data_IF_149676437723
#
_entry.id   IF_149676437723
#
_cell.length_a   1.000
_cell.length_b   1.000
_cell.length_c   1.000
_cell.angle_alpha   90.00
_cell.angle_beta   90.00
_cell.angle_gamma   90.00
#
_symmetry.space_group_name_H-M   'P 1'
#
loop_
_entity.id
_entity.type
_entity.pdbx_description
1 polymer ?
#
# COMPACT_ATOMS: atom_id res chain seq x y z
N UNK A 1 13.87 7.87 15.70
CA UNK A 1 14.05 6.55 15.55
C UNK A 1 13.02 5.86 14.64
N UNK A 2 13.90 4.75 13.67
CA UNK A 2 12.92 4.40 12.80
C UNK A 2 12.15 3.29 13.23
N UNK A 3 11.34 3.14 12.84
CA UNK A 3 10.39 1.68 12.96
C UNK A 3 10.90 1.07 12.30
N UNK A 4 11.27 -0.44 12.32
CA UNK A 4 11.89 -1.54 11.72
C UNK A 4 11.58 -2.49 11.90
N UNK A 5 10.99 -3.09 11.20
CA UNK A 5 9.72 -4.84 11.17
C UNK A 5 10.84 -5.34 10.94
N UNK A 6 10.96 -6.58 11.41
CA UNK A 6 11.66 -8.22 10.57
C UNK A 6 10.77 -8.39 9.46
N UNK A 7 11.10 -9.09 8.93
CA UNK A 7 10.19 -10.06 7.54
C UNK A 7 9.20 -10.82 8.61
N UNK A 8 9.77 -11.39 9.45
CA UNK A 8 8.68 -12.01 9.87
C UNK A 8 7.47 -11.28 10.44
N UNK A 9 7.53 -10.08 11.11
CA UNK A 9 6.62 -8.90 11.44
C UNK A 9 5.85 -8.51 10.02
N UNK A 10 6.79 -8.24 9.19
CA UNK A 10 5.66 -7.76 8.05
C UNK A 10 5.11 -8.85 7.18
N UNK A 11 5.81 -10.01 7.55
CA UNK A 11 4.57 -11.25 6.83
C UNK A 11 3.68 -11.60 7.81
N UNK A 12 3.39 -11.44 8.95
CA UNK A 12 2.40 -11.75 10.04
C UNK A 12 1.68 -10.43 9.73
N UNK A 13 1.86 -9.59 9.82
CA UNK A 13 0.54 -7.88 9.44
C UNK A 13 0.25 -8.09 8.20
N UNK A 14 1.06 -8.95 7.34
CA UNK A 14 0.55 -9.06 5.55
C UNK A 14 -0.78 -10.26 6.02
N UNK A 15 -0.37 -11.32 6.41
CA UNK A 15 -1.18 -12.37 6.57
C UNK A 15 -2.19 -12.07 7.56
N UNK A 16 -2.40 -11.36 8.45
CA UNK A 16 -3.21 -10.87 9.23
C UNK A 16 -4.26 -10.40 8.69
N UNK A 17 -5.82 -11.07 9.09
CA UNK A 17 -6.96 -11.06 8.65
C UNK A 17 -7.67 -9.45 8.55
N UNK A 18 -8.30 -9.12 7.62
CA UNK A 18 -8.51 -7.93 7.83
C UNK A 18 -9.78 -7.60 7.17
N UNK A 19 -11.19 -7.48 8.69
CA UNK A 19 -12.33 -7.93 8.21
C UNK A 19 -12.92 -6.47 7.55
N UNK A 20 -13.36 -6.21 6.30
CA UNK A 20 -13.99 -5.60 5.27
C UNK A 20 -15.19 -5.17 6.09
N UNK A 21 -15.36 -4.04 5.87
CA UNK A 21 -17.06 -3.55 6.23
C UNK A 21 -17.82 -3.61 5.31
N UNK A 22 -19.03 -4.01 5.44
CA UNK A 22 -20.07 -4.79 4.17
C UNK A 22 -20.40 -3.64 3.94
N UNK A 23 -19.90 -2.32 3.81
CA UNK A 23 -20.24 -0.84 2.71
C UNK A 23 -18.67 -0.54 2.24
N UNK A 24 -17.82 -1.32 2.10
CA UNK A 24 -16.48 -0.83 1.63
C UNK A 24 -16.45 0.24 0.35
N UNK A 25 -17.19 -0.36 -0.67
CA UNK A 25 -17.28 0.68 -1.75
C UNK A 25 -17.26 1.78 -1.24
N UNK A 26 -18.59 2.49 -0.11
CA UNK A 26 -18.60 3.56 0.44
C UNK A 26 -17.95 4.37 0.69
N UNK A 27 -17.10 3.45 1.72
CA UNK A 27 -16.11 3.82 2.73
C UNK A 27 -14.64 4.62 1.86
N UNK A 28 -14.37 3.94 0.60
CA UNK A 28 -13.27 4.92 0.07
C UNK A 28 -13.42 6.34 -0.37
N UNK A 29 -12.85 7.12 0.62
CA UNK A 29 -13.07 8.37 0.49
C UNK A 29 -11.97 8.88 -0.62
N UNK A 30 -12.30 9.46 -1.87
CA UNK A 30 -11.66 9.92 -2.77
C UNK A 30 -11.16 11.46 -2.58
N UNK A 31 -10.43 12.01 -3.13
CA UNK A 31 -9.51 12.92 -2.86
C UNK A 31 -8.40 13.16 -4.28
N UNK A 32 -8.45 14.51 -4.85
CA UNK A 32 -7.50 14.60 -5.85
C UNK A 32 -6.27 14.87 -5.60
N UNK A 33 -5.12 14.39 -5.96
CA UNK A 33 -3.56 14.57 -6.00
C UNK A 33 -2.60 14.82 -7.16
N UNK A 34 -2.59 16.17 -7.65
CA UNK A 34 -1.65 16.10 -8.76
C UNK A 34 -1.88 15.68 -10.35
N UNK A 35 -3.06 15.19 -10.13
CA UNK A 35 -3.66 14.49 -11.83
C UNK A 35 -3.91 13.27 -11.04
N UNK A 36 -4.30 12.58 -9.56
CA UNK A 36 -4.53 11.28 -9.68
C UNK A 36 -5.92 11.32 -8.98
N UNK A 37 -6.65 10.38 -8.88
CA UNK A 37 -7.68 10.04 -8.08
C UNK A 37 -6.83 9.56 -7.06
N UNK A 38 -7.07 9.36 -5.84
CA UNK A 38 -6.68 8.43 -4.41
C UNK A 38 -7.76 8.86 -3.62
N UNK A 39 -7.78 7.22 -3.58
CA UNK A 39 -8.65 6.87 -2.40
C UNK A 39 -8.56 6.14 -1.62
N UNK A 40 -8.74 6.24 -0.11
CA UNK A 40 -8.03 6.13 1.09
C UNK A 40 -9.52 4.77 1.87
N UNK A 41 -9.26 3.67 2.12
CA UNK A 41 -9.82 3.07 3.16
C UNK A 41 -9.24 2.53 4.61
N UNK A 42 -9.55 2.80 5.29
CA UNK A 42 -8.76 2.39 6.71
C UNK A 42 -9.52 1.13 7.32
N UNK A 43 -9.23 -0.06 7.67
CA UNK A 43 -9.20 -1.10 8.13
C UNK A 43 -8.60 -1.60 9.61
N UNK A 44 -9.17 -2.07 10.33
CA UNK A 44 -8.63 -2.87 11.39
C UNK A 44 -8.92 -3.86 11.41
N UNK A 45 -7.30 -5.16 11.64
CA UNK A 45 -7.37 -6.28 11.86
C UNK A 45 -7.93 -6.94 12.84
N UNK A 46 -7.52 -7.95 12.99
CA UNK A 46 -8.40 -8.92 14.50
C UNK A 46 -7.39 -8.93 14.97
N UNK A 47 -5.77 -8.54 15.27
CA UNK A 47 -5.11 -7.98 15.88
C UNK A 47 -4.92 -6.84 16.59
N UNK A 48 -5.68 -6.03 16.26
CA UNK A 48 -6.05 -5.12 16.40
C UNK A 48 -5.14 -3.77 15.44
N UNK A 49 -4.38 -4.28 15.04
CA UNK A 49 -3.60 -3.50 13.98
C UNK A 49 -4.57 -2.82 12.94
N UNK A 50 -4.02 -1.28 12.94
CA UNK A 50 -4.66 -0.43 11.80
C UNK A 50 -3.72 -0.04 10.66
N UNK A 51 -4.66 -0.57 9.55
CA UNK A 51 -4.56 -0.72 8.41
C UNK A 51 -4.71 0.10 7.57
N UNK A 52 -4.19 0.63 6.28
CA UNK A 52 -4.82 1.30 5.29
C UNK A 52 -4.54 0.94 3.92
N UNK A 53 -5.24 1.06 3.12
CA UNK A 53 -5.33 0.42 1.73
C UNK A 53 -5.61 1.82 1.08
N UNK A 54 -5.16 2.18 -0.02
CA UNK A 54 -4.50 3.20 -0.93
C UNK A 54 -5.02 2.79 -2.46
N UNK A 55 -5.34 3.39 -2.81
CA UNK A 55 -5.42 3.03 -4.20
C UNK A 55 -4.93 4.46 -5.08
N UNK A 56 -3.84 4.83 -6.16
CA UNK A 56 -3.85 5.96 -6.75
C UNK A 56 -3.88 5.58 -7.78
N UNK A 57 -4.63 6.43 -8.65
CA UNK A 57 -5.06 5.97 -10.16
C UNK A 57 -4.73 7.77 -10.91
N UNK A 58 -4.36 7.42 -11.73
CA UNK A 58 -3.72 8.59 -12.86
C UNK A 58 -5.56 8.77 -13.59
N UNK A 59 -5.21 9.89 -13.21
CA UNK A 59 -6.52 10.92 -14.54
C UNK A 59 -6.61 10.58 -16.24
N UNK A 60 -4.88 10.59 -16.30
CA UNK A 60 -4.58 10.67 -17.98
C UNK A 60 -4.52 9.18 -18.24
N UNK A 61 -3.60 8.32 -17.49
CA UNK A 61 -3.00 6.76 -17.76
C UNK A 61 -4.05 5.92 -16.84
N UNK A 62 -4.58 5.30 -17.13
CA UNK A 62 -5.58 4.10 -16.74
C UNK A 62 -4.46 2.93 -15.79
N UNK A 63 -3.51 2.75 -16.70
CA UNK A 63 -2.35 1.83 -16.05
C UNK A 63 -1.28 2.52 -15.44
N UNK A 64 -0.85 3.74 -15.14
CA UNK A 64 -0.72 4.41 -14.11
C UNK A 64 -1.23 4.60 -12.79
N UNK A 65 -1.68 2.99 -12.06
CA UNK A 65 -1.83 2.94 -10.95
C UNK A 65 -1.12 2.73 -10.08
N UNK A 66 -1.64 2.73 -8.45
CA UNK A 66 -1.32 1.58 -7.74
C UNK A 66 -1.92 1.35 -6.61
N UNK A 67 -1.85 0.28 -5.95
CA UNK A 67 -2.45 0.01 -4.73
C UNK A 67 -1.75 -0.46 -3.74
N UNK A 68 -2.05 0.48 -2.47
CA UNK A 68 -1.35 -0.16 -1.27
C UNK A 68 -1.64 -0.32 -0.54
N UNK A 69 -0.81 -1.29 0.44
CA UNK A 69 -1.34 -1.60 1.77
C UNK A 69 -0.39 -1.07 2.84
N UNK A 70 -0.57 -0.83 3.62
CA UNK A 70 0.75 -0.68 4.95
C UNK A 70 -0.23 -0.32 6.23
N UNK A 71 0.47 -0.66 7.39
CA UNK A 71 -0.08 0.06 8.58
C UNK A 71 0.41 1.32 9.15
N UNK A 72 -0.61 1.54 9.78
CA UNK A 72 -0.44 2.64 10.69
C UNK A 72 0.37 2.30 11.90
N UNK A 73 1.61 3.24 12.24
CA UNK A 73 2.78 2.99 13.37
C UNK A 73 2.39 4.51 14.12
N UNK A 74 3.04 4.27 15.48
CA UNK A 74 2.45 5.23 17.15
C UNK A 74 3.62 6.05 15.66
N UNK A 75 3.10 7.39 16.21
CA UNK A 75 3.84 8.91 15.94
C UNK A 75 5.66 9.02 16.04
N UNK A 76 5.95 9.37 15.27
CA UNK A 76 5.88 10.23 14.54
C UNK A 76 5.44 9.52 13.06
N UNK A 77 5.68 8.26 12.85
CA UNK A 77 6.07 7.58 11.45
C UNK A 77 4.59 7.33 11.60
N UNK A 78 3.57 7.55 10.61
CA UNK A 78 1.94 7.76 10.73
C UNK A 78 1.61 6.63 9.87
N UNK A 79 2.96 5.73 9.00
CA UNK A 79 2.09 5.14 8.11
C UNK A 79 3.20 4.09 7.59
N UNK A 80 3.48 2.57 7.80
CA UNK A 80 4.48 1.67 7.21
C UNK A 80 4.07 1.07 5.86
N UNK A 81 4.62 1.03 4.89
CA UNK A 81 3.92 0.11 4.13
C UNK A 81 4.68 -1.38 3.66
N UNK A 82 3.41 -1.96 3.48
CA UNK A 82 3.95 -3.32 3.41
C UNK A 82 3.50 -3.88 1.98
N UNK A 83 2.65 -3.27 0.93
CA UNK A 83 2.78 -3.94 -0.06
C UNK A 83 2.49 -2.46 -0.92
N UNK A 84 3.07 -3.13 -2.21
CA UNK A 84 2.25 -2.40 -2.83
C UNK A 84 2.57 -3.06 -4.81
N UNK A 85 1.39 -2.66 -5.17
CA UNK A 85 0.79 -3.20 -6.97
C UNK A 85 0.77 -1.78 -7.35
N UNK A 86 1.84 -2.29 -8.74
CA UNK A 86 1.95 -1.31 -9.68
C UNK A 86 1.06 -1.24 -10.80
N UNK A 87 0.58 -0.57 -11.52
CA UNK A 87 0.07 -0.57 -12.70
C UNK A 87 1.29 -0.63 -14.04
N UNK A 88 1.19 -0.78 -15.11
CA UNK A 88 2.38 -1.25 -16.52
C UNK A 88 2.62 0.39 -17.13
N UNK A 89 3.16 0.97 -16.15
CA UNK A 89 2.98 2.62 -16.94
C UNK A 89 4.75 3.03 -17.01
N UNK A 90 5.81 2.50 -16.48
CA UNK A 90 7.37 2.74 -16.63
C UNK A 90 7.71 1.42 -16.16
N UNK A 91 9.09 1.60 -16.32
CA UNK A 91 10.32 0.61 -15.89
C UNK A 91 10.74 1.06 -14.59
N UNK A 92 10.69 0.00 -13.86
CA UNK A 92 10.95 0.54 -12.46
C UNK A 92 12.36 -0.24 -11.67
N UNK A 93 13.62 0.62 -11.32
CA UNK A 93 14.39 -0.21 -10.72
C UNK A 93 13.98 -1.14 -9.26
N UNK A 94 14.58 -1.79 -9.28
CA UNK A 94 14.75 -2.32 -7.92
C UNK A 94 15.58 -1.85 -7.19
N UNK A 95 15.97 -1.52 -6.02
CA UNK A 95 17.34 -0.58 -6.03
C UNK A 95 18.32 -1.97 -5.07
N UNK A 96 17.09 -3.13 -4.49
CA UNK A 96 17.89 -3.75 -3.59
C UNK A 96 19.14 -4.97 -4.33
N UNK A 97 18.27 -5.05 -5.64
CA UNK A 97 18.97 -6.14 -6.71
C UNK A 97 19.68 -5.41 -7.64
N UNK A 98 19.37 -3.99 -8.10
CA UNK A 98 19.79 -3.65 -9.25
C UNK A 98 19.18 -3.86 -10.27
N UNK A 99 18.11 -4.73 -10.51
CA UNK A 99 17.14 -4.86 -11.61
C UNK A 99 16.17 -4.02 -12.26
N UNK A 100 16.03 -4.57 -13.39
CA UNK A 100 14.50 -3.53 -13.57
C UNK A 100 13.48 -4.02 -13.78
N UNK A 101 12.25 -3.66 -13.70
CA UNK A 101 10.80 -4.20 -13.64
C UNK A 101 9.89 -3.18 -14.59
N UNK A 102 9.62 -4.18 -15.70
CA UNK A 102 8.51 -4.01 -16.59
C UNK A 102 7.31 -4.72 -16.61
N UNK A 103 5.81 -4.19 -16.26
CA UNK A 103 4.64 -4.48 -16.42
C UNK A 103 4.00 -4.56 -15.10
N UNK A 104 3.16 -5.12 -15.00
CA UNK A 104 2.35 -5.20 -13.63
C UNK A 104 3.11 -5.85 -12.59
N UNK A 105 3.75 -5.28 -11.33
CA UNK A 105 4.77 -5.93 -10.61
C UNK A 105 4.10 -5.43 -9.12
N UNK A 106 4.57 -6.11 -8.07
CA UNK A 106 4.69 -5.93 -6.74
C UNK A 106 5.88 -5.77 -5.71
N UNK A 107 5.97 -4.62 -5.07
CA UNK A 107 6.87 -4.23 -4.00
C UNK A 107 6.34 -4.89 -2.68
N UNK A 108 6.94 -5.80 -2.04
CA UNK A 108 6.58 -6.49 -0.68
C UNK A 108 8.26 -5.65 -0.30
N UNK A 109 7.42 -4.94 0.95
CA UNK A 109 8.55 -4.96 2.41
C UNK A 109 9.68 -5.74 2.32
N UNK A 110 10.52 -5.90 2.87
CA UNK A 110 11.85 -6.82 3.40
C UNK A 110 12.60 -5.67 4.65
N UNK A 111 13.35 -6.37 5.59
CA UNK A 111 14.08 -5.21 6.29
C UNK A 111 15.15 -5.37 5.99
#
# INVERSE_FOLDING_TARGET
>A
MDIIFSDQEIAALIKEHKVLPDNRRGRFKKTMQRGNDVYRLTVTGEAGSEFQVIVRMSVFNKLNFSVILGVKVPPPKKFFRLKRYNGDYHLHTNTIEDEEVRGFHIHTATE
#
